data_IF_196391896047
#
_entry.id   IF_196391896047
#
_cell.length_a   1.000
_cell.length_b   1.000
_cell.length_c   1.000
_cell.angle_alpha   90.00
_cell.angle_beta   90.00
_cell.angle_gamma   90.00
#
_symmetry.space_group_name_H-M   'P 1'
#
loop_
_entity.id
_entity.type
_entity.pdbx_description
1 polymer ?
#
# COMPACT_ATOMS: atom_id res chain seq x y z
N UNK A 1 -0.12 20.58 -5.76
CA UNK A 1 0.07 20.51 -4.36
C UNK A 1 -1.19 19.60 -3.72
N UNK A 2 -2.37 19.81 -3.83
CA UNK A 2 -3.78 19.19 -3.49
C UNK A 2 -3.57 17.75 -4.57
N UNK A 3 -3.14 18.24 -5.96
CA UNK A 3 -3.25 17.42 -6.85
C UNK A 3 -2.09 16.40 -6.57
N UNK A 4 -0.90 16.52 -6.09
CA UNK A 4 0.06 15.97 -5.54
C UNK A 4 -0.81 14.50 -4.18
N UNK A 5 -1.71 15.75 -3.24
CA UNK A 5 -2.22 14.83 -1.97
C UNK A 5 -3.48 14.01 -2.50
N UNK A 6 -4.12 14.51 -3.97
CA UNK A 6 -5.09 13.84 -4.77
C UNK A 6 -4.60 12.28 -5.41
N UNK A 7 -3.96 12.46 -5.94
CA UNK A 7 -3.06 11.93 -6.65
C UNK A 7 -2.88 10.32 -5.62
N UNK A 8 -1.83 10.61 -4.40
CA UNK A 8 -1.64 10.03 -3.67
C UNK A 8 -2.48 9.36 -3.07
N UNK A 9 -3.47 10.07 -2.73
CA UNK A 9 -5.09 9.80 -1.86
C UNK A 9 -5.42 8.30 -3.01
N UNK A 10 -5.98 8.54 -4.23
CA UNK A 10 -6.31 7.94 -5.24
C UNK A 10 -5.47 6.07 -4.94
N UNK A 11 -3.75 6.61 -5.16
CA UNK A 11 -3.22 5.29 -5.15
C UNK A 11 -3.50 4.53 -4.06
N UNK A 12 -3.59 5.55 -2.42
CA UNK A 12 -3.48 4.91 -1.76
C UNK A 12 -4.81 3.71 -1.19
N UNK A 13 -6.13 4.30 -2.15
CA UNK A 13 -7.19 2.95 -1.63
C UNK A 13 -7.20 2.42 -3.08
N UNK A 14 -6.76 2.52 -3.80
CA UNK A 14 -6.58 1.90 -4.78
C UNK A 14 -5.86 0.37 -4.29
N UNK A 15 -4.81 0.68 -4.16
CA UNK A 15 -3.65 -0.24 -3.20
C UNK A 15 -4.93 -0.89 -2.23
N UNK A 16 -5.40 -0.19 -1.00
CA UNK A 16 -5.95 -0.90 -0.13
C UNK A 16 -6.95 -2.09 -0.54
N UNK A 17 -7.84 -1.37 -1.48
CA UNK A 17 -8.69 -2.32 -2.16
C UNK A 17 -7.76 -4.07 -2.98
N UNK A 18 -6.89 -3.55 -3.72
CA UNK A 18 -6.15 -4.64 -4.18
C UNK A 18 -5.24 -5.21 -3.07
N UNK A 19 -5.15 -4.76 -1.78
CA UNK A 19 -4.57 -5.81 -0.88
C UNK A 19 -5.66 -6.63 -0.36
N UNK A 20 -6.86 -5.81 -0.10
CA UNK A 20 -8.35 -6.38 0.27
C UNK A 20 -8.49 -7.65 -0.32
N UNK A 21 -8.53 -7.46 -1.58
CA UNK A 21 -8.76 -8.73 -2.88
C UNK A 21 -8.07 -10.01 -2.74
N UNK A 22 -6.46 -9.18 -2.30
CA UNK A 22 -5.52 -10.31 -2.25
C UNK A 22 -5.38 -11.09 -0.78
N UNK A 23 -5.85 -10.52 0.19
CA UNK A 23 -6.30 -11.45 1.76
C UNK A 23 -7.40 -12.47 1.23
N UNK A 24 -8.59 -11.94 -0.01
CA UNK A 24 -9.69 -13.08 -0.06
C UNK A 24 -9.48 -13.69 -0.62
N UNK A 25 -8.25 -13.91 -1.70
CA UNK A 25 -7.48 -14.74 -2.48
C UNK A 25 -7.18 -16.00 -1.72
N UNK A 26 -6.05 -14.98 -0.99
CA UNK A 26 -5.10 -16.26 -0.43
C UNK A 26 -5.54 -17.16 1.24
N UNK A 27 -6.63 -16.28 1.51
CA UNK A 27 -7.30 -16.52 2.58
C UNK A 27 -7.42 -18.51 2.95
N UNK A 28 -7.98 -19.67 2.06
CA UNK A 28 -8.24 -20.63 1.93
C UNK A 28 -6.71 -21.41 2.03
N UNK A 29 -5.43 -20.42 1.56
CA UNK A 29 -4.44 -21.37 0.66
C UNK A 29 -3.06 -20.95 1.92
N UNK A 30 -2.93 -20.00 2.73
CA UNK A 30 -2.25 -19.49 3.44
C UNK A 30 -2.79 -18.66 3.88
N UNK A 31 -3.82 -18.66 5.34
CA UNK A 31 -4.05 -17.66 6.05
C UNK A 31 -3.52 -16.81 6.21
N UNK A 32 -2.28 -16.94 7.42
CA UNK A 32 -1.38 -16.04 7.71
C UNK A 32 -0.62 -14.92 6.30
N UNK A 33 -0.69 -15.34 5.11
CA UNK A 33 -0.61 -14.66 4.38
C UNK A 33 -1.73 -13.47 4.35
N UNK A 34 -2.55 -13.90 4.43
CA UNK A 34 -4.20 -12.92 4.39
C UNK A 34 -4.01 -11.59 4.91
N UNK A 35 -3.52 -12.61 5.99
CA UNK A 35 -3.30 -11.58 7.55
C UNK A 35 -2.71 -10.06 7.07
N UNK A 36 -1.52 -10.87 6.30
CA UNK A 36 -0.54 -9.51 5.87
C UNK A 36 -1.42 -8.69 4.98
N UNK A 37 -2.12 -8.72 3.87
CA UNK A 37 -2.66 -8.35 3.08
C UNK A 37 -3.61 -7.44 3.40
N UNK A 38 -4.29 -8.29 4.96
CA UNK A 38 -5.76 -7.39 5.23
C UNK A 38 -5.21 -6.35 6.42
N UNK A 39 -4.21 -6.49 7.10
CA UNK A 39 -3.11 -5.52 7.72
C UNK A 39 -2.40 -4.65 7.05
N UNK A 40 -1.71 -4.59 5.67
CA UNK A 40 -1.69 -3.95 4.72
C UNK A 40 -2.75 -2.78 4.20
N UNK A 41 -4.07 -3.62 3.78
CA UNK A 41 -4.99 -2.80 3.37
C UNK A 41 -5.84 -1.65 4.36
N UNK A 42 -5.82 -2.19 5.83
CA UNK A 42 -6.01 -1.13 6.50
C UNK A 42 -5.11 -0.58 7.07
N UNK A 43 -4.11 -0.61 7.13
CA UNK A 43 -3.09 0.65 7.45
C UNK A 43 -2.81 2.01 6.06
N UNK A 44 -3.41 1.19 4.96
CA UNK A 44 -3.36 2.00 3.99
C UNK A 44 -4.78 2.89 3.93
N UNK A 45 -6.17 2.26 4.22
CA UNK A 45 -7.36 3.07 4.25
C UNK A 45 -7.42 3.80 4.86
N UNK A 46 -6.39 3.77 6.32
CA UNK A 46 -6.58 4.68 7.38
C UNK A 46 -5.63 5.72 6.75
N UNK A 47 -4.28 5.66 5.90
CA UNK A 47 -3.39 6.72 5.72
C UNK A 47 -4.47 7.40 4.52
N UNK A 48 -5.11 6.53 3.53
CA UNK A 48 -5.99 7.45 3.09
C UNK A 48 -6.92 8.18 3.70
N UNK A 49 -7.97 8.03 4.68
CA UNK A 49 -7.86 8.94 5.52
C UNK A 49 -7.43 10.05 5.97
N UNK A 50 -6.28 9.90 6.54
CA UNK A 50 -5.47 10.59 7.16
C UNK A 50 -5.04 11.84 6.07
N UNK A 51 -4.47 11.46 4.59
CA UNK A 51 -4.29 12.37 3.62
C UNK A 51 -4.77 13.03 3.28
N UNK A 52 -6.96 12.94 2.74
CA UNK A 52 -7.39 13.29 2.80
C UNK A 52 -8.14 14.70 3.60
N UNK A 53 -7.80 13.70 5.53
CA UNK A 53 -8.01 15.06 6.41
C UNK A 53 -6.74 16.20 6.34
N UNK A 54 -5.57 15.81 5.60
CA UNK A 54 -4.72 16.91 5.91
C UNK A 54 -3.57 16.26 7.19
N UNK A 55 -3.58 15.16 7.50
CA UNK A 55 -3.36 14.91 8.88
C UNK A 55 -1.60 14.46 8.57
N UNK A 56 -0.88 15.26 10.16
CA UNK A 56 0.71 14.85 9.78
C UNK A 56 1.53 13.83 9.78
N UNK A 57 0.74 13.01 10.86
CA UNK A 57 1.21 11.89 11.30
C UNK A 57 0.92 10.74 10.08
N UNK A 58 -0.16 10.71 9.06
CA UNK A 58 -0.37 10.02 8.01
C UNK A 58 0.89 9.66 7.10
N UNK A 59 2.10 10.01 6.81
CA UNK A 59 3.48 9.40 6.35
C UNK A 59 4.16 8.42 7.25
N UNK A 60 3.79 8.03 8.30
CA UNK A 60 4.41 6.57 9.20
C UNK A 60 3.52 5.67 8.56
N UNK A 61 2.21 5.74 8.64
CA UNK A 61 1.30 4.79 8.54
C UNK A 61 1.07 4.34 7.13
N UNK A 62 1.62 5.55 6.26
CA UNK A 62 1.42 5.58 4.93
C UNK A 62 2.48 4.16 4.35
N UNK A 63 3.96 4.67 4.69
CA UNK A 63 5.11 3.84 4.84
C UNK A 63 5.16 2.64 5.12
N UNK A 64 4.38 1.97 6.52
CA UNK A 64 4.10 0.67 6.61
C UNK A 64 3.55 0.18 6.03
N UNK A 65 2.08 1.10 5.24
CA UNK A 65 0.69 0.00 4.98
C UNK A 65 1.83 -0.09 2.99
N UNK A 66 2.13 0.68 2.37
CA UNK A 66 3.16 0.44 1.30
C UNK A 66 3.87 -0.55 1.37
N UNK A 67 4.76 -0.80 2.39
CA UNK A 67 6.27 -1.55 2.78
C UNK A 67 5.40 -3.10 2.64
N UNK A 68 4.42 -2.88 3.56
CA UNK A 68 3.46 -4.20 4.07
C UNK A 68 2.77 -4.82 2.66
N UNK A 69 2.37 -4.03 2.08
CA UNK A 69 1.82 -4.54 0.52
C UNK A 69 2.30 -4.80 0.08
N UNK A 70 3.81 -4.70 -0.17
CA UNK A 70 4.86 -4.97 -1.54
C UNK A 70 5.44 -6.55 -0.95
N UNK A 71 5.87 -6.58 0.50
CA UNK A 71 6.36 -7.99 1.17
C UNK A 71 4.78 -8.71 1.18
N UNK A 72 4.03 -8.27 1.40
CA UNK A 72 2.61 -9.32 1.21
C UNK A 72 2.27 -10.02 0.09
N UNK A 73 3.08 -9.20 -0.55
CA UNK A 73 2.47 -9.61 -2.69
C UNK A 73 4.14 -10.26 -3.12
N UNK A 74 5.26 -10.19 -2.22
CA UNK A 74 6.08 -10.93 -2.32
C UNK A 74 5.94 -12.03 -2.18
N UNK A 75 5.94 -12.35 -0.60
CA UNK A 75 5.72 -13.51 -0.08
C UNK A 75 4.68 -14.56 -0.65
N UNK A 76 3.78 -13.96 -1.29
CA UNK A 76 2.85 -14.23 -1.70
C UNK A 76 2.73 -15.06 -3.27
N UNK A 77 3.56 -14.32 -4.47
CA UNK A 77 4.12 -15.27 -5.23
C UNK A 77 5.06 -16.05 -4.95
N UNK A 78 6.46 -15.76 -4.27
CA UNK A 78 6.67 -16.96 -3.53
C UNK A 78 7.33 -18.18 -3.04
N UNK A 79 5.67 -18.04 -2.30
CA UNK A 79 5.23 -19.23 -1.63
C UNK A 79 4.06 -19.74 -1.59
N UNK A 80 3.11 -18.84 -2.36
CA UNK A 80 2.01 -19.42 -3.17
C UNK A 80 1.63 -19.78 -4.32
N UNK A 81 2.53 -18.93 -5.12
CA UNK A 81 2.51 -19.23 -6.40
C UNK A 81 3.65 -20.29 -6.87
N UNK A 82 4.79 -20.23 -5.73
CA UNK A 82 5.98 -20.74 -6.55
C UNK A 82 7.22 -20.22 -7.64
N UNK A 83 6.51 -18.62 -7.98
CA UNK A 83 7.33 -17.89 -8.99
C UNK A 83 7.08 -16.57 -8.95
N UNK A 84 8.28 -16.35 -8.81
CA UNK A 84 8.34 -14.63 -8.79
C UNK A 84 8.80 -13.46 -9.98
N UNK A 85 7.48 -13.34 -10.35
CA UNK A 85 7.92 -12.12 -12.17
C UNK A 85 8.05 -11.10 -11.40
N UNK A 86 9.32 -11.08 -10.98
CA UNK A 86 10.55 -9.62 -10.73
C UNK A 86 10.32 -8.32 -11.13
N UNK A 87 9.86 -8.41 -12.28
CA UNK A 87 8.94 -6.95 -13.11
C UNK A 87 8.41 -6.68 -12.32
N UNK A 88 6.90 -7.59 -11.86
CA UNK A 88 5.92 -6.75 -11.19
C UNK A 88 6.13 -6.25 -9.56
N UNK A 89 7.31 -7.12 -8.98
CA UNK A 89 7.38 -6.65 -7.96
C UNK A 89 8.27 -5.33 -7.72
N UNK A 90 8.97 -5.45 -8.70
CA UNK A 90 9.83 -3.74 -8.99
C UNK A 90 8.85 -2.87 -9.35
N UNK A 91 7.97 -2.85 -10.21
CA UNK A 91 6.68 -1.86 -10.62
C UNK A 91 6.20 -1.52 -9.67
N UNK A 92 5.65 -2.39 -8.68
CA UNK A 92 4.56 -1.99 -7.47
C UNK A 92 5.41 -1.10 -6.60
N UNK A 93 6.45 -1.84 -6.46
CA UNK A 93 7.69 -0.90 -5.44
C UNK A 93 7.95 0.56 -6.02
N UNK A 94 8.07 0.89 -7.17
CA UNK A 94 8.29 2.25 -7.67
C UNK A 94 6.79 2.40 -6.98
N UNK A 95 5.51 2.26 -8.01
CA UNK A 95 4.49 2.61 -7.65
C UNK A 95 4.14 3.33 -6.42
N UNK A 96 5.09 2.14 -5.22
CA UNK A 96 4.65 2.61 -3.82
C UNK A 96 5.25 3.97 -3.42
N UNK A 97 6.53 3.96 -3.96
CA UNK A 97 7.60 5.07 -3.76
C UNK A 97 7.19 6.29 -3.96
N UNK A 98 6.83 6.16 -5.41
CA UNK A 98 5.82 7.45 -6.13
C UNK A 98 4.72 7.41 -5.04
N UNK A 99 3.89 7.09 -5.03
CA UNK A 99 2.87 7.58 -3.70
C UNK A 99 3.22 8.06 -2.61
N UNK A 100 4.36 7.38 -2.19
CA UNK A 100 4.72 7.56 -1.01
C UNK A 100 5.51 9.50 -1.34
N UNK A 101 6.52 9.80 -2.08
CA UNK A 101 7.22 10.85 -2.34
C UNK A 101 5.99 11.84 -2.51
N UNK A 102 4.91 11.78 -3.15
CA UNK A 102 3.62 12.74 -3.90
C UNK A 102 2.81 13.03 -2.41
N UNK A 103 2.95 12.18 -1.07
CA UNK A 103 2.14 12.09 0.09
C UNK A 103 3.13 13.11 0.91
N UNK A 104 4.30 12.71 0.73
CA UNK A 104 5.13 13.82 1.43
C UNK A 104 5.50 14.80 1.20
N UNK A 105 5.61 15.18 -0.23
CA UNK A 105 5.89 16.59 -0.59
C UNK A 105 4.40 17.16 -1.05
N UNK A 106 3.44 16.54 -0.83
CA UNK A 106 1.73 17.32 -1.03
C UNK A 106 1.57 17.47 0.82
N UNK A 107 2.16 17.06 1.77
CA UNK A 107 2.19 17.32 3.23
C UNK A 107 2.86 18.32 3.53
N UNK A 108 4.47 18.30 3.43
CA UNK A 108 5.60 19.14 3.30
C UNK A 108 4.97 20.86 3.42
N UNK A 109 4.03 20.88 2.57
CA UNK A 109 4.46 22.19 2.17
C UNK A 109 3.18 22.80 2.78
N UNK A 110 2.30 22.16 3.12
CA UNK A 110 1.31 21.90 4.02
C UNK A 110 1.59 22.42 5.65
N UNK A 111 2.82 21.88 6.63
CA UNK A 111 2.94 22.36 7.77
C UNK A 111 4.78 22.16 7.40
#
# INVERSE_FOLDING_TARGET
MIVLLVIAAIGTVVLAFINGFGAWLVSRRKPWIAVLFLVAAALLAVAFGGLVGFFPYTRVLLGLGLSLAWIASFLNAHIVLGNVVWRFHVFRGVVAIIIYIFADLGLGKLF
#
